data_IF_183594273069
#
_entry.id   IF_183594273069
#
_cell.length_a   1.000
_cell.length_b   1.000
_cell.length_c   1.000
_cell.angle_alpha   90.00
_cell.angle_beta   90.00
_cell.angle_gamma   90.00
#
_symmetry.space_group_name_H-M   'P 1'
#
loop_
_entity.id
_entity.type
_entity.pdbx_description
1 polymer ?
#
# COMPACT_ATOMS: atom_id res chain seq x y z
N UNK A 1 -25.10 49.88 -17.19
CA UNK A 1 -23.68 50.23 -16.41
C UNK A 1 -24.25 49.49 -15.40
N UNK A 2 -25.29 49.32 -14.92
CA UNK A 2 -25.45 47.96 -13.39
C UNK A 2 -25.45 47.29 -13.97
N UNK A 3 -25.87 46.53 -15.09
CA UNK A 3 -26.07 44.70 -15.59
C UNK A 3 -25.02 43.87 -16.09
N UNK A 4 -23.93 45.10 -16.10
CA UNK A 4 -22.13 44.91 -16.57
C UNK A 4 -21.54 44.49 -14.97
N UNK A 5 -21.77 45.47 -14.58
CA UNK A 5 -21.37 45.21 -13.30
C UNK A 5 -21.44 43.97 -12.24
N UNK A 6 -23.13 43.66 -12.06
CA UNK A 6 -23.87 42.33 -11.58
C UNK A 6 -22.86 41.49 -12.03
N UNK A 7 -22.85 41.23 -13.51
CA UNK A 7 -22.59 40.28 -14.11
C UNK A 7 -20.59 40.03 -13.60
N UNK A 8 -20.22 40.80 -14.02
CA UNK A 8 -18.60 40.73 -13.38
C UNK A 8 -18.29 40.19 -11.85
N UNK A 9 -19.23 40.57 -11.34
CA UNK A 9 -19.36 40.21 -9.16
C UNK A 9 -19.56 39.12 -9.45
N UNK A 10 -20.98 38.33 -10.10
CA UNK A 10 -20.83 36.97 -10.68
C UNK A 10 -20.15 36.25 -10.97
N UNK A 11 -19.47 36.49 -12.11
CA UNK A 11 -18.76 35.55 -12.50
C UNK A 11 -17.05 35.41 -12.23
N UNK A 12 -16.53 36.51 -11.25
CA UNK A 12 -15.69 36.62 -10.17
C UNK A 12 -15.98 35.61 -8.94
N UNK A 13 -16.78 36.01 -8.08
CA UNK A 13 -17.46 34.74 -7.25
C UNK A 13 -17.49 33.41 -7.35
N UNK A 14 -18.23 33.16 -9.02
CA UNK A 14 -18.02 31.51 -9.26
C UNK A 14 -16.33 30.87 -9.67
N UNK A 15 -15.97 32.04 -10.18
CA UNK A 15 -14.56 31.30 -10.14
C UNK A 15 -13.99 31.26 -9.24
N UNK A 16 -14.33 32.15 -7.88
CA UNK A 16 -13.29 32.17 -6.78
C UNK A 16 -13.85 30.91 -5.81
N UNK A 17 -15.31 30.79 -5.66
CA UNK A 17 -15.62 29.46 -5.49
C UNK A 17 -15.53 28.13 -6.40
N UNK A 18 -15.03 27.80 -7.16
CA UNK A 18 -14.45 26.69 -8.31
C UNK A 18 -12.70 26.82 -7.73
N UNK A 19 -12.92 27.52 -7.92
CA UNK A 19 -10.98 27.44 -6.99
C UNK A 19 -10.71 27.47 -5.69
N UNK A 20 -11.63 27.68 -4.62
CA UNK A 20 -11.61 27.02 -3.62
C UNK A 20 -12.19 25.71 -3.15
N UNK A 21 -12.82 25.10 -3.98
CA UNK A 21 -13.09 23.89 -4.55
C UNK A 21 -12.26 23.04 -4.90
N UNK A 22 -11.01 23.56 -5.35
CA UNK A 22 -10.10 22.48 -6.28
C UNK A 22 -8.94 22.09 -5.27
N UNK A 23 -9.52 20.94 -4.86
CA UNK A 23 -8.24 20.15 -3.90
C UNK A 23 -6.96 20.22 -4.80
N UNK A 24 -5.78 20.26 -4.17
CA UNK A 24 -4.29 19.85 -5.21
C UNK A 24 -4.51 18.44 -5.19
N UNK A 25 -3.82 18.49 -6.31
CA UNK A 25 -3.29 16.69 -6.76
C UNK A 25 -2.82 16.01 -5.50
N UNK A 26 -2.84 15.14 -5.09
CA UNK A 26 -2.19 14.53 -3.52
C UNK A 26 -0.48 14.21 -4.27
N UNK A 27 -0.16 14.10 -2.87
CA UNK A 27 1.64 14.58 -3.62
C UNK A 27 1.68 13.04 -3.91
N UNK A 28 2.50 12.87 -5.09
CA UNK A 28 3.22 11.67 -5.00
C UNK A 28 4.02 10.87 -3.93
N UNK A 29 4.12 9.34 -3.94
CA UNK A 29 4.93 8.80 -2.63
C UNK A 29 5.74 8.39 -3.32
N UNK A 30 7.21 8.67 -2.73
CA UNK A 30 8.39 8.31 -3.58
C UNK A 30 8.64 6.89 -2.47
N UNK A 31 8.92 5.61 -3.56
CA UNK A 31 9.28 4.55 -2.60
C UNK A 31 10.22 4.04 -3.57
N UNK A 32 11.40 3.88 -2.79
CA UNK A 32 12.44 3.04 -2.78
C UNK A 32 12.63 2.10 -4.12
N UNK A 33 13.09 1.75 -5.13
CA UNK A 33 13.26 0.53 -5.47
C UNK A 33 14.02 -0.85 -4.80
N UNK A 34 13.16 -1.59 -4.31
CA UNK A 34 14.03 -3.10 -3.86
C UNK A 34 13.74 -4.23 -5.07
N UNK A 35 14.77 -5.13 -5.22
CA UNK A 35 14.86 -6.11 -5.81
C UNK A 35 13.50 -6.86 -5.41
N UNK A 36 13.09 -7.05 -6.75
CA UNK A 36 11.33 -7.79 -7.19
C UNK A 36 11.46 -8.60 -8.27
N UNK A 37 12.21 -9.53 -8.63
CA UNK A 37 12.29 -9.77 -9.78
C UNK A 37 11.13 -10.61 -10.53
N UNK A 38 10.17 -10.71 -9.31
CA UNK A 38 8.43 -11.48 -9.78
C UNK A 38 7.45 -9.71 -10.33
N UNK A 39 8.05 -9.12 -10.06
CA UNK A 39 7.26 -7.98 -10.17
C UNK A 39 6.36 -7.85 -11.17
N UNK A 40 6.89 -7.91 -12.01
CA UNK A 40 6.29 -8.69 -13.99
C UNK A 40 5.26 -9.32 -13.95
N UNK A 41 4.94 -10.72 -12.94
CA UNK A 41 4.38 -11.48 -12.98
C UNK A 41 2.76 -11.75 -13.27
N UNK A 42 2.29 -12.46 -14.38
CA UNK A 42 0.87 -12.63 -14.01
C UNK A 42 -0.17 -12.49 -12.46
N UNK A 43 1.00 -13.27 -11.26
CA UNK A 43 0.03 -12.95 -10.14
C UNK A 43 -0.10 -11.63 -10.11
N UNK A 44 1.46 -10.86 -9.89
CA UNK A 44 1.38 -9.16 -9.26
C UNK A 44 0.47 -8.55 -10.41
N UNK A 45 0.46 -9.05 -11.59
CA UNK A 45 -0.40 -7.64 -12.41
C UNK A 45 -1.55 -8.13 -11.87
N UNK A 46 -2.38 -9.44 -11.71
CA UNK A 46 -3.52 -9.45 -11.19
C UNK A 46 -4.29 -8.82 -9.92
N UNK A 47 -3.39 -8.91 -9.17
CA UNK A 47 -3.52 -8.29 -7.82
C UNK A 47 -3.35 -6.84 -7.76
N UNK A 48 -2.29 -6.22 -8.70
CA UNK A 48 -2.36 -4.28 -8.66
C UNK A 48 -3.46 -4.34 -9.63
N UNK A 49 -4.34 -5.00 -10.49
CA UNK A 49 -5.09 -4.51 -11.34
C UNK A 49 -6.75 -4.51 -10.26
N UNK A 50 -6.56 -5.84 -9.43
CA UNK A 50 -8.31 -5.48 -8.41
C UNK A 50 -7.34 -4.56 -7.51
N UNK A 51 -6.79 -3.88 -7.09
CA UNK A 51 -6.27 -3.55 -5.96
C UNK A 51 -7.60 -2.16 -5.42
N UNK A 52 -7.70 -2.09 -4.28
CA UNK A 52 -9.06 -1.37 -4.37
C UNK A 52 -8.32 0.23 -4.58
N UNK A 53 -9.17 1.35 -4.10
CA UNK A 53 -9.09 2.83 -4.06
C UNK A 53 -9.02 3.18 -2.75
N UNK A 54 -9.66 2.91 -1.69
CA UNK A 54 -9.21 2.72 -0.39
C UNK A 54 -9.09 1.56 0.40
N UNK A 55 -8.34 2.01 1.62
CA UNK A 55 -8.15 1.01 2.63
C UNK A 55 -8.52 1.14 4.03
N UNK A 56 -9.65 1.07 4.53
CA UNK A 56 -10.29 2.08 5.80
C UNK A 56 -10.39 3.06 5.88
N UNK A 57 -9.51 4.03 6.34
CA UNK A 57 -9.16 5.72 5.92
C UNK A 57 -8.22 6.30 5.30
N UNK A 58 -7.58 5.10 4.62
CA UNK A 58 -6.39 5.14 3.27
C UNK A 58 -6.94 5.17 2.36
N UNK A 59 -6.89 6.25 1.72
CA UNK A 59 -7.14 6.48 -0.25
C UNK A 59 -5.81 6.43 -0.89
N UNK A 60 -6.05 5.36 -1.59
CA UNK A 60 -5.08 5.48 -2.93
C UNK A 60 -3.94 6.23 -3.30
N UNK A 61 -3.16 6.79 -3.46
CA UNK A 61 -1.91 7.84 -3.35
C UNK A 61 -1.25 7.31 -4.88
N UNK A 62 -0.96 8.51 -5.65
CA UNK A 62 -0.34 8.34 -6.73
C UNK A 62 1.48 7.99 -6.54
N UNK A 63 2.24 7.12 -6.95
CA UNK A 63 3.61 6.94 -6.79
C UNK A 63 4.42 7.26 -7.53
N UNK A 64 5.67 8.15 -7.41
CA UNK A 64 6.26 8.96 -8.20
C UNK A 64 6.98 8.19 -8.99
N UNK A 65 7.38 9.05 -10.44
CA UNK A 65 8.24 8.33 -11.59
C UNK A 65 9.35 8.78 -11.27
N UNK A 66 10.12 7.66 -12.21
CA UNK A 66 9.49 6.30 -12.38
C UNK A 66 9.25 5.52 -11.25
N UNK A 67 8.03 5.38 -11.83
CA UNK A 67 7.55 3.99 -10.61
C UNK A 67 8.07 2.46 -10.67
N UNK A 68 8.35 2.26 -9.61
CA UNK A 68 8.16 0.47 -9.39
C UNK A 68 7.50 -0.66 -9.85
N UNK A 69 7.53 -1.41 -10.50
CA UNK A 69 6.29 -2.53 -11.15
C UNK A 69 5.92 -2.92 -10.17
N UNK A 70 4.46 -3.52 -9.89
CA UNK A 70 3.83 -4.18 -8.76
C UNK A 70 4.07 -3.10 -7.19
N UNK A 71 3.70 -1.89 -7.47
CA UNK A 71 3.71 -1.01 -6.15
C UNK A 71 2.50 -0.44 -5.94
N UNK A 72 2.16 -0.16 -5.00
CA UNK A 72 0.60 0.59 -4.62
C UNK A 72 0.94 0.99 -3.85
N UNK A 73 0.23 2.70 -3.31
CA UNK A 73 0.53 3.13 -1.79
C UNK A 73 -1.03 3.87 -1.45
N UNK A 74 -1.15 4.09 -0.38
CA UNK A 74 -2.10 4.53 0.27
C UNK A 74 -1.66 5.97 1.47
N UNK A 75 -2.94 6.31 1.76
CA UNK A 75 -2.58 7.76 2.69
C UNK A 75 -3.73 8.31 3.42
N UNK A 76 -3.52 8.44 4.85
CA UNK A 76 -4.54 9.03 5.52
C UNK A 76 -4.97 10.07 5.71
N UNK A 77 -3.54 10.82 5.07
CA UNK A 77 -3.91 12.21 4.47
C UNK A 77 -2.66 13.13 3.95
N UNK A 78 -2.41 13.93 3.83
CA UNK A 78 -1.00 14.68 3.18
C UNK A 78 -0.14 13.99 3.69
N UNK A 79 0.10 14.45 5.18
CA UNK A 79 1.57 14.45 5.70
C UNK A 79 1.64 13.05 6.19
N UNK A 80 0.88 12.65 6.51
CA UNK A 80 0.80 10.92 6.91
C UNK A 80 1.75 10.23 5.57
N UNK A 81 2.31 9.12 7.18
CA UNK A 81 3.30 7.91 6.80
C UNK A 81 2.61 7.00 5.36
N UNK A 82 2.89 6.85 4.15
CA UNK A 82 2.08 5.91 3.42
C UNK A 82 2.52 4.60 3.91
N UNK A 83 0.91 4.05 3.87
CA UNK A 83 0.92 2.36 3.59
C UNK A 83 1.70 2.08 2.11
N UNK A 84 2.11 0.87 1.86
CA UNK A 84 2.91 0.73 1.05
C UNK A 84 2.87 -0.82 0.66
N UNK A 85 2.11 -1.42 -0.44
CA UNK A 85 2.09 -2.50 -1.14
C UNK A 85 3.29 -2.93 -2.20
N UNK A 86 3.92 -3.45 -2.04
CA UNK A 86 4.91 -3.79 -2.67
C UNK A 86 4.73 -5.98 -3.41
N UNK A 87 4.72 -6.29 -4.47
CA UNK A 87 4.23 -7.36 -5.07
C UNK A 87 5.76 -7.77 -5.60
N UNK A 88 6.03 -9.13 -6.18
CA UNK A 88 7.18 -10.24 -6.35
C UNK A 88 8.54 -9.89 -5.85
N UNK A 89 8.58 -9.46 -4.75
CA UNK A 89 9.86 -9.57 -3.99
C UNK A 89 10.45 -11.08 -3.74
N UNK A 90 11.84 -11.14 -3.41
CA UNK A 90 12.48 -12.33 -3.00
C UNK A 90 11.94 -13.04 -1.66
N UNK A 91 12.13 -13.95 -1.24
CA UNK A 91 11.49 -14.63 0.31
C UNK A 91 12.59 -13.46 1.26
N UNK A 92 12.35 -13.04 2.25
CA UNK A 92 12.78 -12.18 3.24
C UNK A 92 13.75 -13.25 3.97
N UNK A 93 14.79 -13.00 4.15
CA UNK A 93 15.86 -13.65 4.79
C UNK A 93 15.72 -14.10 5.85
N UNK A 94 14.92 -13.56 6.96
CA UNK A 94 14.58 -13.87 8.61
C UNK A 94 13.09 -14.93 8.35
N UNK A 95 12.29 -15.13 7.03
CA UNK A 95 11.51 -16.26 7.06
C UNK A 95 12.20 -17.76 6.51
N UNK A 96 12.48 -18.18 8.05
CA UNK A 96 12.80 -19.34 8.47
C UNK A 96 11.91 -20.43 9.06
N UNK A 97 12.44 -21.97 9.25
CA UNK A 97 11.44 -22.83 9.96
C UNK A 97 11.42 -22.85 11.26
N UNK A 98 10.33 -22.35 11.66
CA UNK A 98 10.01 -21.86 13.29
C UNK A 98 9.45 -20.45 13.13
N UNK A 99 9.23 -19.66 12.48
CA UNK A 99 9.54 -18.14 11.99
C UNK A 99 7.47 -18.02 12.36
N UNK A 100 6.86 -17.14 12.97
CA UNK A 100 5.81 -16.68 13.68
C UNK A 100 5.14 -16.45 12.40
N UNK A 101 4.07 -16.96 12.16
CA UNK A 101 3.24 -16.97 10.97
C UNK A 101 1.73 -16.35 11.22
N UNK A 102 1.13 -15.47 11.06
CA UNK A 102 -0.12 -14.72 11.41
C UNK A 102 -1.37 -14.57 10.47
N UNK A 103 -2.38 -15.82 10.32
CA UNK A 103 -3.42 -15.70 9.25
C UNK A 103 -4.24 -14.26 9.76
N UNK A 104 -4.53 -13.97 8.21
CA UNK A 104 -5.55 -12.78 8.07
C UNK A 104 -6.29 -13.18 6.96
N UNK A 105 -7.46 -13.69 7.02
CA UNK A 105 -8.49 -13.84 5.99
C UNK A 105 -7.92 -14.97 4.65
N UNK A 106 -7.20 -16.09 5.24
CA UNK A 106 -7.14 -17.11 4.19
C UNK A 106 -5.95 -16.67 3.74
N UNK A 107 -4.71 -15.78 4.11
CA UNK A 107 -3.70 -15.29 3.91
C UNK A 107 -2.52 -15.53 4.78
N UNK A 108 -1.66 -16.25 4.68
CA UNK A 108 -0.56 -15.99 5.91
C UNK A 108 0.59 -15.09 5.57
N UNK A 109 0.67 -14.35 6.61
CA UNK A 109 1.64 -13.41 6.63
C UNK A 109 2.84 -13.55 7.82
N UNK A 110 3.84 -13.14 7.55
CA UNK A 110 5.21 -12.78 7.89
C UNK A 110 5.39 -11.43 8.46
N UNK A 111 5.88 -11.45 9.55
CA UNK A 111 6.34 -9.77 10.11
C UNK A 111 8.10 -10.29 10.37
N UNK A 112 8.37 -9.24 9.50
CA UNK A 112 9.85 -8.86 9.57
C UNK A 112 10.39 -8.05 10.84
N UNK A 113 11.28 -8.80 11.49
CA UNK A 113 11.85 -8.34 12.56
C UNK A 113 11.40 -7.79 13.72
N UNK A 114 9.97 -8.89 14.02
CA UNK A 114 9.20 -8.83 15.01
C UNK A 114 9.72 -8.74 16.32
N UNK A 115 10.86 -9.88 16.63
CA UNK A 115 12.08 -10.04 17.92
C UNK A 115 12.89 -8.56 17.90
N UNK A 116 12.51 -7.68 17.24
CA UNK A 116 14.05 -6.39 17.21
C UNK A 116 12.85 -4.93 17.66
N UNK A 117 11.82 -5.23 18.11
CA UNK A 117 10.80 -4.38 18.43
C UNK A 117 11.44 -3.55 19.60
N UNK A 118 12.39 -3.08 19.82
CA UNK A 118 13.05 -2.25 21.11
C UNK A 118 12.90 -1.07 20.74
N UNK A 119 12.63 0.02 21.60
CA UNK A 119 12.07 1.22 21.53
C UNK A 119 12.24 2.24 20.35
N UNK A 120 13.21 2.31 19.57
CA UNK A 120 13.71 2.98 18.30
C UNK A 120 12.83 2.69 16.71
N UNK A 121 11.81 1.61 17.11
CA UNK A 121 11.06 1.33 16.06
C UNK A 121 10.85 2.43 14.90
N UNK A 122 10.96 2.58 13.78
CA UNK A 122 10.53 3.34 13.07
C UNK A 122 8.85 3.89 12.37
N UNK A 123 8.35 3.44 13.44
CA UNK A 123 7.19 3.27 13.71
C UNK A 123 6.33 3.08 12.34
N UNK A 124 6.87 1.82 12.23
CA UNK A 124 6.48 0.99 10.70
C UNK A 124 6.66 -0.76 10.81
N UNK A 125 5.89 -1.68 10.44
CA UNK A 125 5.58 -3.13 10.21
C UNK A 125 5.63 -3.47 9.01
N UNK A 126 6.57 -4.01 8.33
CA UNK A 126 6.35 -4.91 7.45
C UNK A 126 5.96 -6.42 7.23
N UNK A 127 5.25 -6.84 6.67
CA UNK A 127 4.34 -8.06 6.48
C UNK A 127 4.51 -8.31 5.14
N UNK A 128 4.57 -10.04 5.37
CA UNK A 128 4.97 -10.64 3.73
C UNK A 128 4.07 -11.89 3.91
N UNK A 129 3.22 -12.27 3.08
CA UNK A 129 2.57 -13.08 2.51
C UNK A 129 3.43 -14.50 2.32
N UNK A 130 3.25 -15.56 2.83
CA UNK A 130 4.13 -16.56 2.97
C UNK A 130 3.71 -17.82 1.99
N UNK A 131 2.61 -17.96 1.77
CA UNK A 131 1.45 -18.98 1.14
C UNK A 131 0.81 -18.40 -0.23
N UNK A 132 1.88 -18.06 -0.57
CA UNK A 132 1.61 -16.76 -2.73
C UNK A 132 2.20 -17.66 -2.94
N UNK A 133 2.46 -17.87 -4.48
CA UNK A 133 3.60 -17.98 -5.55
C UNK A 133 4.49 -16.78 -5.91
N UNK A 134 4.48 -15.52 -5.22
CA UNK A 134 5.20 -14.49 -5.03
C UNK A 134 5.01 -13.91 -3.86
N UNK A 135 6.32 -13.54 -3.22
CA UNK A 135 6.08 -13.01 -2.18
C UNK A 135 5.19 -11.31 -2.26
N UNK A 136 4.86 -10.82 -1.22
CA UNK A 136 4.08 -9.69 -1.34
C UNK A 136 4.19 -9.19 0.17
N UNK A 137 4.80 -7.97 0.22
CA UNK A 137 4.96 -7.60 1.21
C UNK A 137 4.03 -5.96 1.33
N UNK A 138 3.57 -5.83 2.49
CA UNK A 138 2.62 -4.85 3.23
C UNK A 138 3.41 -3.96 4.52
N UNK A 139 4.03 -2.95 4.03
CA UNK A 139 4.73 -1.99 5.27
C UNK A 139 3.69 -1.02 5.40
N UNK A 140 2.76 -1.35 6.77
CA UNK A 140 2.13 -0.53 7.54
C UNK A 140 2.15 0.61 8.83
N UNK A 141 2.41 2.05 8.70
CA UNK A 141 2.62 3.44 9.89
C UNK A 141 1.78 2.32 10.76
N UNK A 142 2.64 2.67 12.01
CA UNK A 142 2.16 2.56 13.48
C UNK A 142 0.97 2.88 13.51
N UNK A 143 -0.20 2.45 14.35
CA UNK A 143 -1.57 2.60 14.50
C UNK A 143 -2.54 2.87 12.92
N UNK A 144 -1.99 2.06 11.90
CA UNK A 144 -3.04 1.81 11.21
C UNK A 144 -4.00 1.13 11.08
N UNK A 145 -4.18 0.17 12.39
CA UNK A 145 -5.40 -1.11 12.61
C UNK A 145 -5.24 -1.93 11.88
N UNK A 146 -6.50 -3.04 11.78
CA UNK A 146 -6.01 -4.14 11.36
C UNK A 146 -6.84 -3.94 9.85
N UNK A 147 -7.73 -3.05 9.47
CA UNK A 147 -8.75 -2.84 8.35
C UNK A 147 -8.13 -2.89 7.19
N UNK A 148 -6.85 -2.85 7.00
CA UNK A 148 -6.06 -2.62 5.96
C UNK A 148 -5.05 -3.67 5.50
N UNK A 149 -5.16 -4.69 6.36
CA UNK A 149 -4.50 -5.88 6.24
C UNK A 149 -5.30 -6.89 5.81
N UNK A 150 -6.65 -6.81 6.65
CA UNK A 150 -7.79 -7.88 6.65
C UNK A 150 -8.39 -7.67 5.07
N UNK A 151 -8.60 -6.12 4.46
CA UNK A 151 -9.04 -6.09 2.85
C UNK A 151 -7.98 -6.38 2.21
N UNK A 152 -7.02 -6.01 1.98
CA UNK A 152 -5.86 -5.96 1.00
C UNK A 152 -5.61 -8.15 1.19
N UNK A 153 -5.65 -8.76 2.29
CA UNK A 153 -6.03 -10.58 2.39
C UNK A 153 -7.15 -10.99 1.53
N UNK A 154 -8.37 -10.01 1.84
CA UNK A 154 -9.19 -10.53 0.72
C UNK A 154 -9.20 -10.23 -0.55
N UNK A 155 -8.56 -9.40 -0.81
CA UNK A 155 -8.19 -8.77 -2.69
C UNK A 155 -6.61 -10.26 -2.50
N UNK A 156 -6.02 -10.12 -2.02
CA UNK A 156 -5.16 -11.17 -2.20
C UNK A 156 -5.42 -12.82 -1.96
N UNK A 157 -6.60 -13.68 -1.65
CA UNK A 157 -7.29 -14.65 -1.67
C UNK A 157 -7.90 -14.48 -2.86
N UNK A 158 -8.21 -13.45 -3.16
CA UNK A 158 -9.38 -13.79 -4.38
C UNK A 158 -8.35 -13.87 -6.00
N UNK A 159 -7.23 -12.65 -6.06
CA UNK A 159 -6.44 -13.01 -7.04
C UNK A 159 -5.42 -13.74 -6.76
N UNK A 160 -4.90 -14.19 -6.27
CA UNK A 160 -3.50 -14.85 -5.83
C UNK A 160 -3.65 -16.21 -5.27
N UNK A 161 -3.77 -17.60 -6.27
CA UNK A 161 -4.01 -18.61 -5.32
C UNK A 161 -2.88 -18.99 -4.48
N UNK A 162 -3.45 -19.77 -3.38
CA UNK A 162 -2.04 -20.22 -2.39
C UNK A 162 -1.54 -21.10 -2.43
N UNK A 163 -0.50 -20.99 -2.24
CA UNK A 163 0.76 -22.62 -2.19
C UNK A 163 1.12 -22.90 -1.14
N UNK A 164 1.80 -24.24 -1.00
CA UNK A 164 2.34 -24.28 0.23
C UNK A 164 3.92 -23.77 0.78
N UNK A 165 4.05 -22.96 1.70
CA UNK A 165 4.94 -22.09 2.58
C UNK A 165 6.36 -22.58 2.19
N UNK A 166 7.32 -21.74 1.68
CA UNK A 166 8.41 -22.13 1.72
C UNK A 166 9.60 -21.32 2.27
N UNK A 167 9.32 -21.97 3.72
CA UNK A 167 10.46 -20.81 4.83
C UNK A 167 11.91 -21.46 4.54
N UNK A 168 12.66 -20.95 4.62
CA UNK A 168 14.24 -21.03 3.98
C UNK A 168 14.93 -22.15 5.68
N UNK A 169 15.62 -23.18 5.14
CA UNK A 169 16.09 -23.88 6.51
C UNK A 169 17.24 -23.46 7.42
N UNK A 170 17.24 -23.23 8.61
CA UNK A 170 18.49 -22.52 9.52
C UNK A 170 19.25 -23.59 9.59
N UNK A 171 20.53 -22.76 9.02
CA UNK A 171 22.03 -23.52 8.58
C UNK A 171 22.22 -24.24 10.11
#
# INVERSE_FOLDING_TARGET
MIAAVALAVAAIGAILVIAANREAPPQPVAIPAVPAPQAASAACKALTDALPQRLGNYQRAPVAQPAPQGVAAWRSGPDSQPLVLRCGLDRPAEFVVGSPIQAVDRVQWFEVGAQQQSAGDSGRSTWYTVDRPVYVALTLPSGSGPTPIQQLSEVIDHTIAAVPIDPARPD
#
